data_IF_228607395982
#
_entry.id   IF_228607395982
#
_cell.length_a   1.000
_cell.length_b   1.000
_cell.length_c   1.000
_cell.angle_alpha   90.00
_cell.angle_beta   90.00
_cell.angle_gamma   90.00
#
_symmetry.space_group_name_H-M   'P 1'
#
loop_
_entity.id
_entity.type
_entity.pdbx_description
1 polymer ?
#
# COMPACT_ATOMS: atom_id res chain seq x y z
N UNK A 1 12.43 32.32 9.03
CA UNK A 1 10.98 31.90 8.65
C UNK A 1 11.00 31.29 7.14
N UNK A 2 11.45 30.35 7.42
CA UNK A 2 11.27 28.97 6.49
C UNK A 2 11.19 27.32 6.60
N UNK A 3 10.31 27.41 5.98
CA UNK A 3 9.48 25.80 5.97
C UNK A 3 8.63 24.89 6.53
N UNK A 4 7.73 25.69 6.68
CA UNK A 4 6.09 25.40 7.06
C UNK A 4 5.60 25.46 5.67
N UNK A 5 5.97 25.28 4.40
CA UNK A 5 5.78 24.31 3.44
C UNK A 5 5.53 23.17 3.00
N UNK A 6 6.46 22.56 3.32
CA UNK A 6 6.64 21.23 3.50
C UNK A 6 5.30 20.35 3.76
N UNK A 7 4.66 20.49 4.65
CA UNK A 7 3.36 20.03 5.36
C UNK A 7 2.32 20.09 4.39
N UNK A 8 1.70 21.42 3.88
CA UNK A 8 1.26 22.03 2.86
C UNK A 8 0.47 21.54 1.44
N UNK A 9 1.58 20.54 1.05
CA UNK A 9 1.60 20.25 -0.23
C UNK A 9 0.83 18.72 -0.61
N UNK A 10 0.14 18.31 0.50
CA UNK A 10 -1.19 17.55 0.46
C UNK A 10 -2.01 17.76 -0.77
N UNK A 11 -2.85 16.58 -1.49
CA UNK A 11 -3.80 16.90 -1.87
C UNK A 11 -4.79 17.77 -2.06
N UNK A 12 -4.94 18.38 -0.88
CA UNK A 12 -5.96 19.51 -0.07
C UNK A 12 -5.49 20.52 0.08
N UNK A 13 -5.77 21.69 -0.12
CA UNK A 13 -4.83 22.55 -0.30
C UNK A 13 -4.74 23.21 1.70
N UNK A 14 -3.66 23.67 2.26
CA UNK A 14 -3.49 23.97 3.47
C UNK A 14 -4.01 23.28 4.97
N UNK A 15 -4.13 21.80 4.38
CA UNK A 15 -4.45 20.49 5.11
C UNK A 15 -2.64 19.80 5.12
N UNK A 16 -2.67 19.51 6.21
CA UNK A 16 -1.09 18.40 6.82
C UNK A 16 -1.74 17.43 6.66
N UNK A 17 -2.73 16.63 6.09
CA UNK A 17 -2.98 15.16 5.83
C UNK A 17 -2.26 14.74 4.51
N UNK A 18 -1.68 13.85 4.37
CA UNK A 18 -0.97 13.34 3.38
C UNK A 18 -1.17 11.92 3.26
N UNK A 19 -1.42 10.88 4.47
CA UNK A 19 -2.38 9.98 3.96
C UNK A 19 -3.56 9.31 3.40
N UNK A 20 -3.93 8.67 1.84
CA UNK A 20 -5.33 8.42 1.57
C UNK A 20 -6.11 6.99 1.40
N UNK A 21 -6.83 6.94 1.57
CA UNK A 21 -7.36 5.35 1.51
C UNK A 21 -7.96 5.85 -0.09
N UNK A 22 -8.37 5.20 -1.00
CA UNK A 22 -8.55 5.60 -2.18
C UNK A 22 -9.49 4.38 -3.00
N UNK A 23 -10.49 4.69 -3.41
CA UNK A 23 -11.68 4.34 -4.17
C UNK A 23 -11.92 4.62 -5.06
N UNK A 24 -11.46 3.76 -6.34
CA UNK A 24 -10.83 4.09 -7.63
C UNK A 24 -12.25 3.77 -8.57
N UNK A 25 -13.18 4.22 -9.26
CA UNK A 25 -13.76 4.69 -10.38
C UNK A 25 -13.54 3.29 -10.98
N UNK A 26 -14.84 2.59 -11.41
CA UNK A 26 -14.55 1.54 -12.80
C UNK A 26 -13.69 1.78 -13.74
N UNK A 27 -14.57 2.87 -14.58
CA UNK A 27 -13.66 3.71 -15.98
C UNK A 27 -11.92 3.70 -15.42
N UNK A 28 -11.96 4.27 -14.58
CA UNK A 28 -10.46 4.46 -14.60
C UNK A 28 -9.32 3.58 -14.11
N UNK A 29 -10.50 2.47 -13.46
CA UNK A 29 -9.61 0.99 -12.85
C UNK A 29 -9.28 0.35 -14.60
N UNK A 30 -10.13 0.51 -15.19
CA UNK A 30 -9.80 -0.38 -16.53
C UNK A 30 -8.29 0.56 -17.20
N UNK A 31 -8.54 1.42 -17.48
CA UNK A 31 -7.39 2.77 -17.58
C UNK A 31 -5.85 2.34 -17.35
N UNK A 32 -6.09 2.46 -15.59
CA UNK A 32 -4.92 1.94 -14.83
C UNK A 32 -4.74 0.61 -14.99
N UNK A 33 -5.70 -0.50 -15.04
CA UNK A 33 -5.01 -1.40 -14.96
C UNK A 33 -4.35 -2.18 -16.45
N UNK A 34 -4.72 -1.48 -17.69
CA UNK A 34 -4.20 -1.90 -18.69
C UNK A 34 -2.49 -1.24 -19.18
N UNK A 35 -2.54 0.02 -18.46
CA UNK A 35 -0.99 0.75 -18.75
C UNK A 35 -0.29 0.09 -17.51
N UNK A 36 -1.06 -0.54 -16.43
CA UNK A 36 0.21 -1.64 -15.45
C UNK A 36 0.16 -2.50 -16.27
N UNK A 37 -0.38 -3.48 -16.85
CA UNK A 37 -0.51 -4.74 -17.33
C UNK A 37 0.63 -4.45 -18.11
N UNK A 38 0.81 -3.43 -19.53
CA UNK A 38 1.83 -3.09 -20.29
C UNK A 38 3.24 -2.77 -19.85
N UNK A 39 3.43 -2.67 -18.33
CA UNK A 39 4.48 -1.94 -17.81
C UNK A 39 5.31 -3.47 -16.73
N UNK A 40 3.93 -4.39 -16.57
CA UNK A 40 4.31 -5.48 -16.12
C UNK A 40 4.85 -6.54 -17.27
N UNK A 41 4.40 -6.51 -18.44
CA UNK A 41 4.96 -7.43 -20.00
C UNK A 41 6.53 -6.92 -20.20
N UNK A 42 6.04 -5.79 -19.93
CA UNK A 42 7.56 -4.78 -20.41
C UNK A 42 9.29 -5.42 -19.62
N UNK A 43 8.31 -5.64 -18.01
CA UNK A 43 9.38 -6.21 -17.02
C UNK A 43 9.97 -7.47 -17.17
N UNK A 44 8.48 -7.71 -17.42
CA UNK A 44 9.01 -9.51 -17.66
C UNK A 44 9.78 -10.27 -18.22
N UNK A 45 9.88 -9.26 -20.07
CA UNK A 45 11.04 -9.14 -21.01
C UNK A 45 11.63 -8.75 -20.71
N UNK A 46 12.15 -8.26 -19.82
CA UNK A 46 13.64 -7.46 -19.21
C UNK A 46 14.71 -8.51 -18.32
N UNK A 47 13.80 -9.23 -17.92
CA UNK A 47 14.40 -10.75 -17.03
C UNK A 47 14.64 -11.92 -17.60
N UNK A 48 14.07 -11.89 -18.88
CA UNK A 48 14.24 -13.48 -19.94
C UNK A 48 15.49 -12.91 -20.53
N UNK A 49 15.48 -11.86 -21.32
CA UNK A 49 16.80 -11.10 -22.06
C UNK A 49 17.84 -10.48 -21.55
N UNK A 50 18.80 -10.79 -21.80
CA UNK A 50 20.21 -9.72 -21.81
C UNK A 50 19.58 -8.37 -22.02
N UNK A 51 19.82 -7.48 -21.49
CA UNK A 51 19.33 -5.59 -21.81
C UNK A 51 19.84 -5.84 -23.14
N UNK A 52 19.30 -5.37 -24.14
CA UNK A 52 19.13 -4.77 -25.57
C UNK A 52 18.54 -3.41 -25.54
N UNK A 53 19.04 -2.39 -25.42
CA UNK A 53 19.14 -0.90 -25.70
C UNK A 53 17.17 -0.74 -25.31
N UNK A 54 17.07 -0.91 -26.40
CA UNK A 54 15.22 -0.88 -27.31
C UNK A 54 14.37 -1.53 -26.12
N UNK A 55 15.05 -2.64 -25.31
CA UNK A 55 13.64 -3.04 -24.62
C UNK A 55 14.00 -2.26 -23.29
N UNK A 56 14.98 -1.54 -22.65
CA UNK A 56 15.31 -0.85 -21.55
C UNK A 56 14.02 0.63 -21.86
N UNK A 57 14.52 0.87 -23.50
CA UNK A 57 13.97 2.22 -24.10
C UNK A 57 12.10 1.84 -23.47
N UNK A 58 11.93 0.95 -23.90
CA UNK A 58 10.15 0.60 -24.10
C UNK A 58 10.03 0.37 -22.88
N UNK A 59 10.73 -0.01 -21.79
CA UNK A 59 10.46 -0.18 -20.27
C UNK A 59 10.09 1.30 -19.80
N UNK A 60 10.94 2.19 -19.85
CA UNK A 60 10.84 3.64 -19.22
C UNK A 60 10.06 4.39 -20.24
N UNK A 61 9.56 4.10 -21.48
CA UNK A 61 8.57 4.88 -21.80
C UNK A 61 7.30 4.24 -21.38
N UNK A 62 7.11 2.75 -20.90
CA UNK A 62 5.80 2.19 -20.07
C UNK A 62 5.72 2.90 -18.86
N UNK A 63 6.77 2.95 -18.11
CA UNK A 63 6.64 3.51 -16.89
C UNK A 63 6.81 5.01 -17.16
N UNK A 64 6.98 5.84 -18.25
CA UNK A 64 6.42 7.66 -17.84
C UNK A 64 4.80 7.22 -18.03
N UNK A 65 4.49 6.62 -19.13
CA UNK A 65 2.89 6.65 -19.58
C UNK A 65 2.22 5.89 -18.05
N UNK A 66 2.61 5.08 -17.73
CA UNK A 66 1.99 4.83 -15.91
C UNK A 66 1.62 6.09 -14.71
N UNK A 67 3.10 6.35 -14.84
CA UNK A 67 3.52 7.61 -14.06
C UNK A 67 2.79 9.44 -14.15
N UNK A 68 2.72 9.43 -15.97
CA UNK A 68 2.09 9.96 -16.74
C UNK A 68 0.29 10.42 -15.91
N UNK A 69 -0.68 8.95 -16.48
CA UNK A 69 -1.92 8.91 -15.87
C UNK A 69 -1.95 8.98 -14.56
N UNK A 70 -1.37 8.40 -13.77
CA UNK A 70 -1.51 8.84 -12.28
C UNK A 70 -0.96 10.36 -11.98
N UNK A 71 -0.32 10.68 -12.45
CA UNK A 71 0.06 12.30 -12.36
C UNK A 71 -1.08 13.11 -12.51
N UNK A 72 -1.68 12.81 -14.12
CA UNK A 72 -2.99 13.56 -14.56
C UNK A 72 -3.94 12.98 -13.66
N UNK A 73 -4.50 11.93 -13.21
CA UNK A 73 -5.60 11.66 -12.38
C UNK A 73 -5.43 12.59 -11.12
N UNK A 74 -4.57 12.52 -10.32
CA UNK A 74 -3.99 13.56 -9.06
C UNK A 74 -4.37 14.47 -8.99
N UNK A 75 -4.08 15.09 -10.60
CA UNK A 75 -3.92 16.58 -10.62
C UNK A 75 -5.12 17.39 -10.91
N UNK A 76 -6.38 16.39 -11.03
CA UNK A 76 -7.46 16.52 -11.94
C UNK A 76 -7.64 16.99 -13.22
N UNK A 77 -6.81 17.00 -13.88
CA UNK A 77 -6.64 17.40 -15.34
C UNK A 77 -6.85 16.04 -16.51
N UNK A 78 -7.52 15.30 -15.77
CA UNK A 78 -8.10 13.76 -16.49
C UNK A 78 -9.58 13.90 -16.65
N UNK A 79 -10.10 14.84 -17.59
CA UNK A 79 -11.92 14.79 -17.68
C UNK A 79 -12.37 13.38 -17.94
N UNK A 80 -13.96 13.67 -17.21
CA UNK A 80 -14.54 12.04 -16.76
C UNK A 80 -13.77 11.33 -15.68
N UNK A 81 -12.60 11.57 -14.98
CA UNK A 81 -12.24 10.92 -14.02
C UNK A 81 -11.78 11.45 -12.69
N UNK A 82 -12.73 12.18 -12.71
CA UNK A 82 -12.62 13.21 -11.29
C UNK A 82 -12.57 12.53 -9.96
N UNK A 83 -11.99 13.18 -8.81
CA UNK A 83 -12.32 12.69 -7.74
C UNK A 83 -12.42 13.49 -6.76
N UNK A 84 -13.31 12.80 -6.01
CA UNK A 84 -13.62 14.23 -4.62
C UNK A 84 -12.61 13.39 -3.37
N UNK A 85 -12.40 14.16 -2.42
CA UNK A 85 -11.80 14.00 -1.04
C UNK A 85 -12.81 14.30 0.12
N UNK A 86 -12.91 12.58 1.18
CA UNK A 86 -14.22 12.35 1.71
C UNK A 86 -13.59 12.13 3.35
N UNK A 87 -14.20 12.52 4.47
CA UNK A 87 -13.76 12.07 5.96
C UNK A 87 -14.57 10.95 5.92
N UNK A 88 -14.11 9.44 6.64
CA UNK A 88 -14.66 8.51 7.20
C UNK A 88 -16.05 9.11 8.06
N UNK A 89 -17.03 8.53 7.96
CA UNK A 89 -17.91 8.69 8.70
C UNK A 89 -18.06 7.53 10.19
N UNK A 90 -17.98 7.97 11.50
CA UNK A 90 -18.20 7.26 12.31
C UNK A 90 -18.38 5.62 12.31
N UNK A 91 -19.69 5.52 11.24
CA UNK A 91 -20.23 4.03 11.10
C UNK A 91 -19.11 3.19 10.29
N UNK A 92 -18.44 3.96 9.25
CA UNK A 92 -17.58 3.30 8.20
C UNK A 92 -16.25 3.23 9.32
N UNK A 93 -15.73 3.75 9.88
CA UNK A 93 -14.52 3.80 10.77
C UNK A 93 -14.92 2.71 11.61
N UNK A 94 -15.68 2.29 12.53
CA UNK A 94 -16.32 1.17 13.39
C UNK A 94 -16.13 -0.36 12.49
N UNK A 95 -17.08 -0.19 11.22
CA UNK A 95 -17.11 -1.37 10.73
C UNK A 95 -16.03 -1.75 9.58
N UNK A 96 -14.90 -1.11 9.31
CA UNK A 96 -13.88 -0.90 8.52
C UNK A 96 -13.95 -0.98 7.22
N UNK A 97 -15.10 -0.68 6.81
CA UNK A 97 -15.91 -0.89 5.49
C UNK A 97 -16.32 0.57 4.94
N UNK A 98 -16.11 1.06 3.87
CA UNK A 98 -16.38 2.34 3.21
C UNK A 98 -17.64 2.09 2.64
N UNK A 99 -18.89 2.40 3.11
CA UNK A 99 -20.40 2.85 2.76
C UNK A 99 -19.63 3.77 1.29
N UNK A 100 -19.99 2.96 0.08
CA UNK A 100 -20.67 3.15 -1.12
C UNK A 100 -22.00 4.19 -0.89
N UNK A 101 -21.50 5.51 -0.69
CA UNK A 101 -23.07 6.33 -1.22
C UNK A 101 -23.49 6.19 -2.35
N UNK A 102 -24.01 4.57 -2.61
CA UNK A 102 -24.87 4.49 -3.83
C UNK A 102 -26.11 5.49 -3.48
N UNK A 103 -26.01 6.14 -4.17
CA UNK A 103 -27.04 7.21 -4.30
C UNK A 103 -27.69 6.31 -5.75
N UNK A 104 -29.22 6.23 -5.04
CA UNK A 104 -29.71 5.09 -6.30
C UNK A 104 -30.49 5.43 -7.34
N UNK A 105 -30.02 6.87 -7.26
CA UNK A 105 -30.03 7.87 -9.05
C UNK A 105 -29.07 7.61 -9.46
N UNK A 106 -27.78 7.13 -9.34
CA UNK A 106 -26.45 7.53 -9.86
C UNK A 106 -26.29 6.16 -10.59
N UNK A 107 -25.71 6.57 -11.89
CA UNK A 107 -25.83 5.13 -12.63
C UNK A 107 -24.60 4.96 -13.03
N UNK A 108 -24.94 3.42 -12.66
CA UNK A 108 -23.48 2.45 -12.82
C UNK A 108 -22.08 2.93 -13.32
N UNK A 109 -21.80 3.98 -14.04
CA UNK A 109 -20.78 4.61 -15.28
C UNK A 109 -20.04 5.45 -14.68
N UNK A 110 -21.10 6.47 -13.68
CA UNK A 110 -20.91 7.73 -12.82
C UNK A 110 -20.36 7.49 -11.47
N UNK A 111 -19.42 6.14 -11.30
CA UNK A 111 -18.59 5.66 -9.71
C UNK A 111 -17.41 7.02 -10.16
N UNK A 112 -17.83 8.00 -9.23
CA UNK A 112 -16.43 9.20 -9.04
C UNK A 112 -15.63 8.19 -8.05
N UNK A 113 -14.43 8.13 -8.37
CA UNK A 113 -13.35 8.10 -7.26
C UNK A 113 -13.41 8.90 -6.21
N UNK A 114 -12.98 8.07 -5.06
CA UNK A 114 -13.12 9.41 -3.81
C UNK A 114 -11.90 8.79 -2.70
N UNK A 115 -11.21 9.81 -2.30
CA UNK A 115 -10.37 9.88 -1.49
C UNK A 115 -10.49 9.71 0.01
N UNK A 116 -10.45 8.80 0.67
CA UNK A 116 -10.67 8.83 2.10
C UNK A 116 -9.38 9.47 2.38
N UNK A 117 -9.66 10.20 3.82
CA UNK A 117 -8.30 10.67 4.80
C UNK A 117 -8.09 9.36 5.57
N UNK A 118 -6.68 9.28 5.49
CA UNK A 118 -6.36 7.70 6.36
C UNK A 118 -5.99 8.47 7.95
N UNK A 119 -7.06 8.99 8.86
CA UNK A 119 -6.89 9.23 10.47
C UNK A 119 -5.71 8.21 11.22
N UNK A 120 -6.29 6.80 10.56
CA UNK A 120 -6.35 5.68 11.41
C UNK A 120 -4.38 5.40 11.11
N UNK A 121 -3.69 5.72 10.45
CA UNK A 121 -2.41 5.71 9.68
C UNK A 121 -2.05 4.32 9.27
N UNK A 122 -3.06 3.52 8.66
CA UNK A 122 -3.28 2.24 8.34
C UNK A 122 -2.48 1.78 7.35
N UNK A 123 -1.60 2.82 6.76
CA UNK A 123 -0.11 2.14 5.76
C UNK A 123 0.74 1.65 6.85
N UNK A 124 0.99 2.87 8.19
CA UNK A 124 2.05 2.25 9.00
C UNK A 124 1.54 0.89 9.50
N UNK A 125 0.38 0.39 9.89
CA UNK A 125 0.21 -0.69 10.52
C UNK A 125 -0.11 -1.64 9.18
N UNK A 126 0.15 -1.42 8.30
CA UNK A 126 0.44 -2.47 6.89
C UNK A 126 1.95 -2.89 6.85
N UNK A 127 3.03 -1.77 7.50
CA UNK A 127 4.25 -1.84 7.60
C UNK A 127 4.07 -2.55 8.72
N UNK A 128 5.12 -3.75 9.30
CA UNK A 128 5.59 -4.19 10.49
C UNK A 128 5.51 -3.35 11.50
N UNK A 129 5.87 -1.87 11.49
CA UNK A 129 5.95 -0.78 12.16
C UNK A 129 4.61 -0.47 12.76
N UNK A 130 4.77 -1.18 14.02
CA UNK A 130 3.66 -1.13 15.08
C UNK A 130 2.55 -1.97 15.38
N UNK A 131 2.96 -2.83 15.03
CA UNK A 131 2.92 -4.38 15.82
C UNK A 131 3.88 -4.72 17.02
N UNK A 132 4.83 -3.93 16.97
CA UNK A 132 5.64 -4.45 18.17
C UNK A 132 5.00 -4.50 19.94
N UNK A 133 3.99 -4.35 19.94
CA UNK A 133 2.84 -4.76 21.10
C UNK A 133 2.31 -6.58 20.67
N UNK A 134 1.71 -6.17 19.50
CA UNK A 134 1.46 -7.89 19.41
C UNK A 134 2.82 -8.58 18.60
N UNK A 135 3.57 -9.04 18.38
CA UNK A 135 4.60 -9.53 18.56
C UNK A 135 5.56 -9.69 20.13
N UNK A 136 5.52 -8.81 20.48
CA UNK A 136 5.79 -8.71 22.28
C UNK A 136 4.57 -10.04 22.84
N UNK A 137 3.40 -9.81 22.66
CA UNK A 137 2.44 -10.51 23.21
C UNK A 137 2.31 -12.58 22.63
N UNK A 138 3.05 -12.38 21.17
CA UNK A 138 2.87 -13.79 20.77
C UNK A 138 4.23 -14.12 21.19
N UNK A 139 5.19 -13.31 21.32
CA UNK A 139 6.53 -14.16 22.35
C UNK A 139 6.36 -14.53 23.39
N UNK A 140 5.90 -13.89 24.09
CA UNK A 140 5.40 -14.06 25.78
C UNK A 140 4.46 -15.20 25.55
N UNK A 141 3.58 -15.52 24.82
CA UNK A 141 2.26 -16.77 25.02
C UNK A 141 3.15 -17.81 24.39
N UNK A 142 4.42 -17.33 23.39
CA UNK A 142 5.07 -18.57 22.92
C UNK A 142 5.94 -19.28 23.73
N UNK A 143 6.80 -18.54 24.98
CA UNK A 143 7.42 -18.64 25.92
C UNK A 143 6.79 -19.17 26.70
N UNK A 144 5.61 -19.15 27.37
CA UNK A 144 4.78 -20.00 28.18
C UNK A 144 4.27 -21.34 27.85
N UNK A 145 3.96 -21.56 26.64
CA UNK A 145 3.09 -22.68 25.88
C UNK A 145 4.68 -23.75 25.91
N UNK A 146 5.98 -22.82 25.76
CA UNK A 146 7.07 -24.07 25.43
C UNK A 146 7.37 -24.47 27.20
N UNK A 147 7.46 -23.76 28.02
CA UNK A 147 7.99 -23.69 28.96
C UNK A 147 6.98 -24.47 29.97
N UNK A 148 6.23 -25.07 29.42
CA UNK A 148 4.71 -25.93 30.09
C UNK A 148 5.15 -27.31 29.24
N UNK A 149 5.79 -27.45 28.35
CA UNK A 149 6.16 -28.33 27.96
C UNK A 149 7.60 -29.33 28.00
N UNK A 150 8.31 -28.10 28.49
CA UNK A 150 9.77 -28.21 28.10
C UNK A 150 10.60 -28.82 29.54
N UNK A 151 9.92 -28.01 30.99
CA UNK A 151 10.29 -28.37 32.39
C UNK A 151 11.80 -27.23 32.56
N UNK A 152 12.19 -27.20 31.80
CA UNK A 152 12.89 -26.13 31.81
C UNK A 152 13.38 -24.69 30.89
N UNK A 153 13.47 -23.61 31.74
CA UNK A 153 13.23 -22.34 31.08
C UNK A 153 14.19 -21.81 30.61
N UNK A 154 15.47 -22.14 30.35
CA UNK A 154 16.61 -21.80 29.43
C UNK A 154 16.20 -22.78 27.95
N UNK A 155 15.85 -24.02 28.30
CA UNK A 155 15.24 -24.39 26.99
C UNK A 155 14.57 -24.14 25.73
N UNK A 156 13.09 -23.37 26.77
CA UNK A 156 12.14 -22.94 26.35
C UNK A 156 12.87 -21.34 25.67
N UNK A 157 13.66 -20.45 26.75
CA UNK A 157 13.84 -19.47 26.01
C UNK A 157 14.86 -19.49 24.86
N UNK A 158 15.36 -20.09 24.27
CA UNK A 158 16.35 -20.63 23.28
C UNK A 158 15.56 -21.31 22.20
N UNK A 159 14.22 -22.07 22.11
CA UNK A 159 13.21 -22.53 20.77
C UNK A 159 12.25 -20.98 20.87
N UNK A 160 11.88 -20.42 21.53
CA UNK A 160 11.31 -19.21 21.57
C UNK A 160 12.00 -18.13 20.92
N UNK A 161 13.10 -17.98 20.93
CA UNK A 161 14.18 -17.35 20.29
C UNK A 161 14.06 -17.30 18.59
N UNK A 162 14.34 -18.96 18.29
CA UNK A 162 14.55 -19.32 17.29
C UNK A 162 13.09 -19.28 16.11
N UNK A 163 12.29 -19.77 16.65
CA UNK A 163 10.57 -19.41 16.46
C UNK A 163 10.52 -18.21 16.30
N UNK A 164 10.94 -17.11 16.83
CA UNK A 164 10.65 -15.57 16.86
C UNK A 164 11.41 -14.90 15.94
N UNK A 165 12.75 -15.32 15.23
CA UNK A 165 13.50 -15.31 14.37
C UNK A 165 13.09 -15.41 13.17
N UNK A 166 12.74 -17.25 13.13
CA UNK A 166 11.74 -17.55 11.69
C UNK A 166 11.27 -17.04 11.25
N UNK A 167 9.64 -16.55 12.39
CA UNK A 167 8.83 -15.92 12.30
C UNK A 167 8.96 -14.65 11.10
N UNK A 168 9.91 -13.15 12.29
CA UNK A 168 10.51 -12.45 11.88
C UNK A 168 10.66 -12.15 10.55
N UNK A 169 11.74 -13.20 9.85
CA UNK A 169 12.30 -13.87 8.71
C UNK A 169 10.99 -14.08 7.60
N UNK A 170 10.27 -14.52 8.12
CA UNK A 170 9.15 -14.95 6.91
C UNK A 170 8.54 -13.80 6.47
N UNK A 171 7.81 -12.76 7.78
CA UNK A 171 6.94 -11.46 7.72
C UNK A 171 8.29 -10.51 6.71
N UNK A 172 8.82 -10.44 6.75
CA UNK A 172 10.09 -9.53 6.44
C UNK A 172 9.88 -9.85 4.95
N UNK A 173 10.65 -11.24 4.66
CA UNK A 173 10.25 -11.23 3.13
C UNK A 173 8.98 -11.33 2.63
N UNK A 174 8.44 -12.09 2.89
CA UNK A 174 6.53 -11.62 2.54
C UNK A 174 6.08 -9.93 2.52
N UNK A 175 6.23 -9.60 3.23
CA UNK A 175 6.43 -8.05 3.30
C UNK A 175 6.96 -7.04 2.08
N UNK A 176 8.31 -7.13 1.93
CA UNK A 176 9.02 -6.80 1.11
C UNK A 176 8.52 -7.03 -0.16
N UNK A 177 8.07 -8.81 -0.46
CA UNK A 177 7.76 -8.77 -1.95
C UNK A 177 6.43 -8.07 -2.33
N UNK A 178 5.75 -8.12 -1.57
CA UNK A 178 4.34 -7.73 -1.24
C UNK A 178 4.27 -6.21 -1.54
N UNK A 179 5.37 -5.23 -1.02
CA UNK A 179 4.95 -3.74 -0.87
C UNK A 179 5.63 -3.87 -2.34
N UNK A 180 6.93 -4.39 -2.66
CA UNK A 180 7.64 -4.17 -4.07
C UNK A 180 6.81 -4.72 -5.32
N UNK A 181 6.17 -5.22 -5.34
CA UNK A 181 4.71 -5.88 -6.32
C UNK A 181 3.63 -4.89 -6.42
N UNK A 182 3.44 -3.98 -5.42
CA UNK A 182 2.07 -3.11 -4.96
C UNK A 182 2.79 -1.81 -5.08
N UNK A 183 3.94 -1.10 -4.94
CA UNK A 183 4.05 -0.15 -4.75
C UNK A 183 4.82 0.68 -6.20
N UNK A 184 5.55 -0.16 -6.97
CA UNK A 184 6.22 0.05 -8.21
C UNK A 184 7.70 0.48 -7.45
N UNK A 185 7.82 0.47 -6.23
CA UNK A 185 9.31 0.19 -5.71
C UNK A 185 10.29 -0.57 -5.38
N UNK A 186 11.65 -0.24 -6.30
CA UNK A 186 12.37 -1.57 -6.28
C UNK A 186 12.82 -1.80 -4.97
N UNK A 187 13.24 -3.07 -5.01
CA UNK A 187 13.70 -4.32 -3.87
C UNK A 187 14.30 -2.91 -2.69
N UNK A 188 15.59 -3.20 -4.07
CA UNK A 188 16.57 -2.44 -3.36
C UNK A 188 16.27 -1.19 -2.29
N UNK A 189 15.19 -0.17 -2.38
CA UNK A 189 14.80 0.46 -1.88
C UNK A 189 13.75 0.20 -0.19
N UNK A 190 13.65 -1.14 -0.18
CA UNK A 190 13.13 -1.54 0.76
C UNK A 190 13.17 -2.49 1.93
#
# INVERSE_FOLDING_TARGET
ESNQLSGKRGLQAKSDEQTFIVQISRNFRGVYTEARNRYHIQRSRQKENAMGEKQAENLMAAYQNLNGILCAFINHSLRGHEYTIRERTFQERVLNYEFLNRNPYQTLESEQSIFFVDNDRNLIRAIFAGHENSLFIWNMATFIFIDYFAFNYVLAGIVTYILNFIAIKICMSFGRKNLSTKTLIPKNFL
#
